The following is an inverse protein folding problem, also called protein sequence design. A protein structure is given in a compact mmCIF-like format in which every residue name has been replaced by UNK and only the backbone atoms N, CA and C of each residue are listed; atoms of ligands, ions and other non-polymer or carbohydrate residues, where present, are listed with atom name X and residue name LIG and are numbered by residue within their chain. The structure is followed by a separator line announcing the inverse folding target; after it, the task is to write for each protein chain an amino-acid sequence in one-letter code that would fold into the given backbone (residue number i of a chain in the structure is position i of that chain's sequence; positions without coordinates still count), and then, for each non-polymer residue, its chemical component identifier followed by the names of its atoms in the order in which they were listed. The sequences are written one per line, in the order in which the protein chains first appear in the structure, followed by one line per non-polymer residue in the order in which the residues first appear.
data_IF_334210161699
#
_entry.id   IF_334210161699
#
_cell.length_a   1.000
_cell.length_b   1.000
_cell.length_c   1.000
_cell.angle_alpha   90.00
_cell.angle_beta   90.00
_cell.angle_gamma   90.00
#
_symmetry.space_group_name_H-M   'P 1'
#
loop_
_entity.id
_entity.type
_entity.pdbx_description
1 polymer ?
#
# COMPACT_ATOMS: atom_id res chain seq x y z
N UNK A 1 -1.17 -5.37 19.87
CA UNK A 1 -1.37 -4.82 18.54
C UNK A 1 -0.81 -3.39 19.01
N UNK A 2 -0.32 -2.84 18.27
CA UNK A 2 0.07 -1.33 17.87
C UNK A 2 -0.33 -1.00 16.70
N UNK A 3 -0.46 -0.05 16.35
CA UNK A 3 -0.58 0.62 14.28
C UNK A 3 0.21 -0.20 13.82
N UNK A 4 1.38 0.50 14.18
CA UNK A 4 2.60 -0.62 13.36
C UNK A 4 2.89 -1.86 12.98
N UNK A 5 2.41 -2.81 14.27
CA UNK A 5 1.86 -3.94 14.16
C UNK A 5 0.70 -4.40 12.99
N UNK A 6 -0.70 -3.48 12.74
CA UNK A 6 -1.41 -3.36 12.04
C UNK A 6 -1.17 -3.53 10.73
N UNK A 7 -0.37 -2.42 10.58
CA UNK A 7 0.78 -1.99 9.09
C UNK A 7 1.62 -3.29 8.68
N UNK A 8 2.02 -3.86 9.51
CA UNK A 8 3.26 -5.01 9.12
C UNK A 8 2.41 -6.10 8.52
N UNK A 9 1.07 -6.65 10.06
CA UNK A 9 0.62 -7.77 9.26
C UNK A 9 -0.13 -7.43 8.14
N UNK A 10 -0.62 -6.14 7.30
CA UNK A 10 -1.55 -5.99 6.61
C UNK A 10 -0.46 -6.16 5.31
N UNK A 11 0.24 -5.64 5.03
CA UNK A 11 1.69 -5.84 4.06
C UNK A 11 2.10 -7.59 3.74
N UNK A 12 2.23 -7.67 5.01
CA UNK A 12 2.58 -9.80 5.07
C UNK A 12 1.00 -10.36 4.20
N UNK A 13 0.62 -9.99 5.07
CA UNK A 13 -0.87 -10.87 4.36
C UNK A 13 -1.00 -10.45 2.79
N UNK A 14 -0.66 -9.17 2.03
CA UNK A 14 -1.08 -9.38 0.79
C UNK A 14 0.40 -9.60 -0.18
N UNK A 15 1.60 -9.45 0.57
CA UNK A 15 2.53 -10.09 -0.28
C UNK A 15 2.39 -11.35 -0.13
N UNK A 16 2.16 -12.49 0.66
CA UNK A 16 1.68 -14.17 0.69
C UNK A 16 0.52 -14.18 -0.49
N UNK A 17 -0.74 -13.08 -1.05
CA UNK A 17 -1.42 -13.51 -2.02
C UNK A 17 -0.99 -12.81 -3.40
N UNK A 18 0.65 -12.65 -2.94
CA UNK A 18 1.08 -12.39 -4.57
C UNK A 18 1.25 -10.76 -4.84
N UNK A 19 0.97 -9.81 -3.98
CA UNK A 19 0.34 -8.32 -4.21
C UNK A 19 2.37 -8.23 -4.30
N UNK A 20 2.29 -6.86 -5.00
CA UNK A 20 3.52 -6.32 -4.69
C UNK A 20 3.38 -5.05 -3.64
N UNK A 21 4.01 -4.91 -2.51
CA UNK A 21 4.27 -3.92 -1.42
C UNK A 21 4.96 -2.92 -2.13
N UNK A 22 3.91 -1.88 -2.20
CA UNK A 22 4.77 -0.71 -2.69
C UNK A 22 4.76 0.04 -1.56
N UNK A 23 5.95 1.33 -1.62
CA UNK A 23 5.81 2.42 -0.40
C UNK A 23 4.83 4.00 -1.21
N UNK A 24 4.73 4.72 -0.10
CA UNK A 24 3.71 5.83 -0.14
C UNK A 24 4.36 6.68 -1.06
N UNK A 25 3.46 7.30 -1.94
CA UNK A 25 3.98 7.95 -3.01
C UNK A 25 4.53 9.70 -2.08
N UNK A 26 5.55 10.01 -2.84
CA UNK A 26 6.22 11.37 -2.43
C UNK A 26 5.98 12.66 -2.56
N UNK A 27 4.56 12.54 -3.30
CA UNK A 27 3.52 13.89 -3.46
C UNK A 27 2.42 13.82 -2.74
N UNK A 28 1.41 14.94 -2.20
CA UNK A 28 0.34 15.16 -1.83
C UNK A 28 -0.47 14.64 -2.59
N UNK A 29 -1.48 13.66 -1.94
CA UNK A 29 -2.42 13.05 -2.54
C UNK A 29 -3.48 12.87 -1.55
N UNK A 30 -5.49 12.90 -2.02
CA UNK A 30 -6.67 12.83 -1.21
C UNK A 30 -6.74 11.38 -1.12
N UNK A 31 -6.36 10.69 -1.82
CA UNK A 31 -6.29 8.95 -1.88
C UNK A 31 -5.35 8.01 -2.52
N UNK A 32 -5.34 6.65 -2.17
CA UNK A 32 -4.26 5.69 -3.17
C UNK A 32 -4.87 5.59 -3.99
N UNK A 33 -6.24 5.47 -4.43
CA UNK A 33 -6.41 5.75 -6.28
C UNK A 33 -5.54 6.25 -7.30
N UNK A 34 -5.08 7.24 -6.29
CA UNK A 34 -4.65 8.66 -7.37
C UNK A 34 -2.88 8.37 -7.53
N UNK A 35 -2.29 7.08 -6.49
CA UNK A 35 -0.95 6.90 -6.90
C UNK A 35 -0.85 6.32 -8.11
N UNK A 36 0.12 6.76 -8.50
CA UNK A 36 0.50 5.97 -9.98
C UNK A 36 0.47 4.47 -10.08
N UNK A 37 0.92 3.84 -9.27
CA UNK A 37 0.72 1.59 -8.99
C UNK A 37 -0.82 1.76 -8.70
N UNK A 38 -1.86 2.51 -8.61
CA UNK A 38 -3.33 2.65 -9.02
C UNK A 38 -3.56 2.96 -10.07
N UNK A 39 -3.47 4.38 -10.51
CA UNK A 39 -3.96 4.65 -11.40
C UNK A 39 -3.84 4.33 -12.78
N UNK A 40 -2.14 4.39 -12.97
CA UNK A 40 -1.83 3.81 -14.28
C UNK A 40 -1.85 2.50 -14.34
N UNK A 41 -2.31 1.74 -13.36
CA UNK A 41 -2.07 0.27 -13.26
C UNK A 41 -3.58 -0.47 -13.14
N UNK A 42 -4.77 0.54 -13.46
CA UNK A 42 -6.09 -0.32 -13.03
C UNK A 42 -6.77 -1.49 -14.42
#
# INVERSE_FOLDING_TARGET
MTFQEIILNLQKFWSDQGCIVQNPYDIEKGAGTMNPATFLHA
#
